data_IF_268266130543
#
_entry.id   IF_268266130543
#
_cell.length_a   1.000
_cell.length_b   1.000
_cell.length_c   1.000
_cell.angle_alpha   90.00
_cell.angle_beta   90.00
_cell.angle_gamma   90.00
#
_symmetry.space_group_name_H-M   'P 1'
#
loop_
_entity.id
_entity.type
_entity.pdbx_description
1 polymer ?
#
# COMPACT_ATOMS: atom_id res chain seq x y z
N UNK A 1 1.94 -26.60 -19.75
CA UNK A 1 1.92 -25.50 -19.17
C UNK A 1 0.26 -25.81 -18.85
N UNK A 2 -0.77 -25.54 -17.54
CA UNK A 2 -1.89 -25.39 -17.85
C UNK A 2 -2.67 -24.43 -17.66
N UNK A 3 -3.87 -24.68 -17.57
CA UNK A 3 -4.92 -23.21 -17.55
C UNK A 3 -4.46 -22.04 -17.02
N UNK A 4 -4.07 -22.71 -16.16
CA UNK A 4 -4.09 -21.92 -14.17
C UNK A 4 -2.80 -20.87 -14.82
N UNK A 5 -1.59 -21.57 -15.21
CA UNK A 5 -0.45 -20.73 -15.60
C UNK A 5 -0.60 -19.54 -16.54
N UNK A 6 -1.15 -19.65 -17.57
CA UNK A 6 -1.83 -18.79 -18.13
C UNK A 6 -2.89 -18.00 -17.81
N UNK A 7 -3.60 -17.70 -17.01
CA UNK A 7 -4.44 -16.76 -15.77
C UNK A 7 -3.29 -15.94 -15.17
N UNK A 8 -2.33 -16.91 -14.34
CA UNK A 8 -1.39 -16.36 -13.67
C UNK A 8 -0.53 -15.33 -14.53
N UNK A 9 -0.27 -16.06 -15.50
CA UNK A 9 0.63 -14.82 -16.61
C UNK A 9 -0.46 -13.47 -16.90
N UNK A 10 -2.07 -13.88 -17.12
CA UNK A 10 -2.52 -12.42 -17.67
C UNK A 10 -3.12 -11.76 -16.71
N UNK A 11 -2.98 -12.55 -15.12
CA UNK A 11 -3.17 -11.44 -13.79
C UNK A 11 -1.66 -11.09 -13.31
N UNK A 12 -0.73 -11.42 -13.87
CA UNK A 12 0.53 -10.44 -13.18
C UNK A 12 1.34 -9.56 -14.72
N UNK A 13 0.68 -9.66 -15.50
CA UNK A 13 0.71 -8.13 -16.54
C UNK A 13 -0.38 -7.66 -16.58
N UNK A 14 -1.89 -7.66 -16.12
CA UNK A 14 -2.73 -6.60 -15.66
C UNK A 14 -2.19 -5.98 -14.64
N UNK A 15 -1.71 -6.53 -13.10
CA UNK A 15 -1.04 -6.02 -12.27
C UNK A 15 -0.36 -4.84 -12.30
N UNK A 16 0.82 -5.49 -13.35
CA UNK A 16 1.81 -4.73 -13.55
C UNK A 16 1.15 -3.23 -14.50
N UNK A 17 0.67 -3.43 -15.39
CA UNK A 17 -0.32 -2.01 -15.94
C UNK A 17 -0.75 -1.77 -14.69
N UNK A 18 -1.31 -1.86 -14.23
CA UNK A 18 -1.82 -1.03 -12.96
C UNK A 18 -1.28 -0.45 -11.88
N UNK A 19 -0.28 -1.04 -11.34
CA UNK A 19 1.25 -0.91 -10.72
C UNK A 19 1.92 0.33 -11.61
N UNK A 20 1.79 0.28 -13.31
CA UNK A 20 2.39 1.77 -13.88
C UNK A 20 1.65 2.70 -13.52
N UNK A 21 0.48 2.47 -14.06
CA UNK A 21 -0.62 3.41 -13.94
C UNK A 21 -0.52 4.46 -12.24
N UNK A 22 -0.51 3.63 -11.30
CA UNK A 22 -0.44 4.08 -10.00
C UNK A 22 0.76 5.09 -9.72
N UNK A 23 1.94 4.16 -10.41
CA UNK A 23 3.57 4.93 -10.10
C UNK A 23 2.95 6.09 -11.46
N UNK A 24 2.86 6.11 -12.37
CA UNK A 24 2.43 7.81 -13.08
C UNK A 24 1.41 8.72 -12.28
N UNK A 25 0.70 8.34 -11.58
CA UNK A 25 -0.41 8.63 -11.04
C UNK A 25 0.02 9.64 -9.75
N UNK A 26 0.99 8.74 -9.17
CA UNK A 26 1.83 9.09 -7.74
C UNK A 26 2.69 10.04 -8.09
N UNK A 27 3.40 9.52 -9.57
CA UNK A 27 4.93 11.10 -9.69
C UNK A 27 3.77 12.44 -10.04
N UNK A 28 2.72 11.98 -10.63
CA UNK A 28 1.94 13.38 -10.98
C UNK A 28 1.63 14.13 -10.12
N UNK A 29 0.89 13.49 -9.03
CA UNK A 29 0.40 14.35 -7.64
C UNK A 29 0.96 15.17 -6.76
N UNK A 30 0.68 16.46 -6.53
CA UNK A 30 1.45 17.11 -5.99
C UNK A 30 2.05 16.44 -3.89
N UNK A 31 3.36 16.86 -4.05
CA UNK A 31 4.05 16.59 -2.65
C UNK A 31 2.96 17.02 -1.81
N UNK A 32 2.93 15.71 -0.66
CA UNK A 32 2.35 16.17 0.65
C UNK A 32 0.74 16.26 -0.10
N UNK A 33 0.09 15.36 -0.60
CA UNK A 33 -1.24 15.81 -1.11
C UNK A 33 -1.50 14.37 -0.66
N UNK A 34 -3.08 14.16 -0.25
CA UNK A 34 -4.11 13.24 0.50
C UNK A 34 -3.89 11.98 -1.06
N UNK A 35 -4.14 12.85 -2.41
CA UNK A 35 -4.20 11.55 -3.19
C UNK A 35 -2.83 11.27 -3.65
N UNK A 36 -1.89 11.79 -3.72
CA UNK A 36 -0.49 11.00 -3.37
C UNK A 36 -0.09 10.24 -2.59
N UNK A 37 -0.10 10.31 -1.82
CA UNK A 37 -0.75 9.27 -0.82
C UNK A 37 -1.29 7.81 -1.12
N UNK A 38 -2.63 7.80 -1.64
CA UNK A 38 -3.52 7.07 -2.12
C UNK A 38 -2.67 6.45 -3.03
N UNK A 39 -2.40 7.14 -3.86
CA UNK A 39 -1.44 6.55 -5.38
C UNK A 39 -0.27 5.68 -4.79
N UNK A 40 0.20 6.36 -4.35
CA UNK A 40 1.84 5.88 -3.44
C UNK A 40 1.12 4.38 -2.68
N UNK A 41 0.21 4.31 -1.37
CA UNK A 41 -0.34 3.06 -0.75
C UNK A 41 -0.98 1.91 -2.18
N UNK A 42 -1.35 1.95 -3.30
CA UNK A 42 -2.09 1.69 -4.38
C UNK A 42 -0.91 0.91 -5.28
N UNK A 43 0.34 1.86 -5.67
CA UNK A 43 1.49 1.01 -6.58
C UNK A 43 2.06 0.47 -5.02
N UNK A 44 2.87 0.59 -3.86
CA UNK A 44 3.00 -0.37 -3.15
C UNK A 44 2.21 -1.91 -2.80
N UNK A 45 1.00 -1.73 -3.05
CA UNK A 45 0.13 -2.98 -3.14
C UNK A 45 0.42 -3.97 -4.33
N UNK A 46 0.05 -2.67 -5.53
CA UNK A 46 0.31 -3.28 -6.59
C UNK A 46 1.82 -4.17 -6.78
N UNK A 47 2.92 -3.37 -6.39
CA UNK A 47 3.87 -3.45 -6.15
C UNK A 47 4.41 -5.09 -5.58
N UNK A 48 3.95 -5.03 -4.55
CA UNK A 48 4.32 -6.27 -3.62
C UNK A 48 3.14 -7.71 -4.38
N UNK A 49 1.85 -7.54 -5.02
CA UNK A 49 1.18 -8.05 -5.88
C UNK A 49 2.07 -8.85 -6.75
N UNK A 50 2.18 -8.28 -7.03
CA UNK A 50 3.19 -8.12 -8.83
C UNK A 50 4.64 -9.44 -8.37
N UNK A 51 5.31 -8.70 -7.21
CA UNK A 51 6.26 -9.28 -6.84
C UNK A 51 6.03 -10.81 -6.00
N UNK A 52 5.03 -11.28 -5.68
CA UNK A 52 4.22 -12.43 -4.92
C UNK A 52 4.13 -13.56 -6.28
N UNK A 53 3.29 -12.66 -7.20
CA UNK A 53 2.85 -13.66 -8.46
C UNK A 53 4.40 -14.07 -8.92
N UNK A 54 4.57 -13.01 -9.36
CA UNK A 54 6.43 -13.43 -9.97
C UNK A 54 7.21 -14.65 -9.41
N UNK A 55 7.50 -14.59 -7.92
CA UNK A 55 7.91 -15.71 -6.87
C UNK A 55 6.61 -16.88 -7.49
N UNK A 56 5.91 -17.02 -7.17
CA UNK A 56 5.22 -17.99 -7.71
C UNK A 56 5.55 -18.84 -9.14
N UNK A 57 5.16 -17.52 -10.14
CA UNK A 57 5.30 -17.85 -10.96
C UNK A 57 6.81 -18.97 -11.33
N UNK A 58 7.98 -18.25 -10.64
CA UNK A 58 8.94 -18.52 -10.67
C UNK A 58 9.58 -20.57 -9.89
N UNK A 59 8.86 -20.32 -8.82
CA UNK A 59 8.74 -21.54 -8.22
C UNK A 59 7.98 -22.80 -9.60
N UNK A 60 7.22 -22.06 -9.89
CA UNK A 60 6.34 -23.45 -10.52
C UNK A 60 7.34 -23.68 -12.31
N UNK A 61 8.28 -23.04 -12.52
CA UNK A 61 9.00 -22.94 -13.43
C UNK A 61 10.30 -23.61 -12.86
N UNK A 62 10.58 -23.57 -11.72
CA UNK A 62 11.46 -23.99 -11.57
C UNK A 62 11.31 -25.86 -11.56
N UNK A 63 9.89 -25.87 -10.78
CA UNK A 63 9.37 -27.65 -10.94
C UNK A 63 8.97 -28.05 -11.84
N UNK A 64 9.28 -26.86 -13.06
CA UNK A 64 8.84 -27.21 -14.47
C UNK A 64 10.11 -27.62 -15.47
N UNK A 65 11.53 -27.48 -14.78
CA UNK A 65 12.57 -27.36 -14.96
C UNK A 65 13.33 -26.80 -16.41
N UNK A 66 12.31 -25.18 -15.87
CA UNK A 66 12.31 -24.30 -16.86
C UNK A 66 13.45 -23.49 -15.75
N UNK A 67 15.07 -23.31 -15.27
CA UNK A 67 15.37 -22.53 -14.09
C UNK A 67 15.82 -21.18 -14.98
N UNK A 68 15.93 -20.69 -16.02
CA UNK A 68 16.38 -19.60 -17.03
C UNK A 68 14.85 -18.60 -16.68
N UNK A 69 13.84 -19.46 -16.90
CA UNK A 69 12.56 -18.42 -16.90
C UNK A 69 12.13 -18.07 -15.56
N UNK A 70 12.42 -19.17 -15.12
CA UNK A 70 12.11 -18.85 -13.23
C UNK A 70 13.24 -17.64 -12.52
N UNK A 71 14.52 -18.02 -13.24
CA UNK A 71 15.45 -16.70 -12.52
C UNK A 71 14.88 -15.37 -13.05
N UNK A 72 14.47 -14.90 -14.16
CA UNK A 72 13.65 -13.54 -15.00
C UNK A 72 12.18 -13.84 -13.91
N UNK A 73 11.64 -14.29 -13.78
CA UNK A 73 10.56 -14.02 -12.76
C UNK A 73 11.04 -13.43 -11.22
N UNK A 74 12.09 -14.02 -11.03
CA UNK A 74 12.47 -13.76 -9.56
C UNK A 74 13.09 -12.15 -9.81
N UNK A 75 14.07 -11.96 -10.75
CA UNK A 75 14.93 -10.62 -10.98
C UNK A 75 13.77 -9.65 -11.14
N UNK A 76 12.87 -9.87 -11.96
CA UNK A 76 11.19 -8.88 -12.08
C UNK A 76 10.83 -8.78 -10.61
N UNK A 77 10.50 -9.69 -9.16
CA UNK A 77 10.23 -9.52 -8.10
C UNK A 77 11.23 -8.79 -7.43
N UNK A 78 12.43 -8.71 -7.25
CA UNK A 78 13.26 -8.40 -6.72
C UNK A 78 13.39 -6.47 -7.67
N UNK A 79 13.48 -6.98 -8.34
CA UNK A 79 13.39 -4.88 -9.06
C UNK A 79 12.40 -4.23 -8.40
N UNK A 80 10.89 -4.92 -8.63
CA UNK A 80 9.85 -4.24 -8.00
C UNK A 80 10.29 -3.65 -6.17
N UNK A 81 10.27 -4.90 -5.24
CA UNK A 81 10.80 -4.95 -4.44
C UNK A 81 12.10 -3.40 -3.78
N UNK A 82 13.15 -3.82 -4.87
CA UNK A 82 14.10 -2.59 -4.93
C UNK A 82 13.93 -1.15 -5.33
N UNK A 83 12.63 -1.28 -6.21
CA UNK A 83 12.24 0.21 -6.98
C UNK A 83 11.20 0.79 -5.56
N UNK A 84 10.76 -0.30 -4.81
CA UNK A 84 9.90 0.37 -3.36
C UNK A 84 10.63 0.52 -2.41
N UNK A 85 11.69 0.54 -2.33
CA UNK A 85 12.63 0.52 -1.28
C UNK A 85 13.22 2.13 -1.68
N UNK A 86 13.94 2.17 -3.29
CA UNK A 86 14.66 3.44 -3.45
C UNK A 86 13.80 4.49 -3.37
N UNK A 87 11.97 4.50 -4.05
CA UNK A 87 11.30 5.48 -3.87
C UNK A 87 10.68 5.73 -2.51
N UNK A 88 11.18 5.06 -1.54
CA UNK A 88 10.93 5.56 -0.16
C UNK A 88 11.11 6.92 0.18
N UNK A 89 9.83 8.13 -0.25
CA UNK A 89 10.05 9.67 -0.02
C UNK A 89 9.35 9.53 1.45
N UNK A 90 10.54 10.39 2.44
CA UNK A 90 10.44 10.93 3.42
C UNK A 90 8.84 12.16 3.89
N UNK A 91 8.45 12.58 2.92
CA UNK A 91 7.54 14.11 3.22
C UNK A 91 6.23 13.01 3.16
N UNK A 92 5.64 12.03 2.91
CA UNK A 92 4.36 11.63 3.17
C UNK A 92 4.74 10.58 4.27
N UNK A 93 5.56 10.35 5.13
CA UNK A 93 5.65 10.19 6.29
C UNK A 93 4.90 10.86 7.11
N UNK A 94 5.03 12.35 7.11
CA UNK A 94 5.00 13.58 7.62
C UNK A 94 3.85 13.87 7.31
N UNK A 95 3.06 13.68 6.71
CA UNK A 95 1.43 14.36 6.43
C UNK A 95 0.56 13.18 7.77
N UNK A 96 1.22 12.18 7.34
CA UNK A 96 0.56 10.93 8.52
C UNK A 96 0.23 11.06 9.70
N UNK A 97 2.08 11.57 10.02
CA UNK A 97 1.84 12.06 11.46
C UNK A 97 1.87 13.85 12.23
N UNK A 98 0.90 14.57 11.15
CA UNK A 98 0.30 15.51 11.42
C UNK A 98 -1.20 15.28 11.50
N UNK A 99 -1.35 14.47 10.48
CA UNK A 99 -3.13 14.21 10.31
C UNK A 99 -3.47 13.24 11.50
N UNK A 100 -2.96 12.10 11.57
CA UNK A 100 -2.79 11.48 12.81
C UNK A 100 -2.93 11.53 14.07
N UNK A 101 -2.15 12.89 14.53
CA UNK A 101 -2.01 13.71 15.32
C UNK A 101 -3.14 14.68 15.73
N UNK A 102 -3.96 15.38 14.54
CA UNK A 102 -5.09 15.86 14.15
C UNK A 102 -5.96 14.86 14.46
N UNK A 103 -6.64 13.77 14.37
CA UNK A 103 -7.11 13.06 14.57
C UNK A 103 -7.25 12.05 16.04
N UNK A 104 -6.21 11.93 16.26
CA UNK A 104 -5.97 11.87 17.89
C UNK A 104 -6.56 12.97 18.88
N UNK A 105 -6.05 13.71 18.54
CA UNK A 105 -6.88 15.59 19.13
C UNK A 105 -8.16 15.23 19.13
N UNK A 106 -8.61 14.80 18.03
CA UNK A 106 -10.22 14.78 17.99
C UNK A 106 -11.11 14.13 18.62
N UNK A 107 -10.40 12.98 18.76
CA UNK A 107 -10.34 11.65 19.53
C UNK A 107 -11.14 11.61 20.99
N UNK A 108 -9.67 12.55 21.68
CA UNK A 108 -9.14 12.90 22.90
C UNK A 108 -10.29 14.31 23.62
N UNK A 109 -10.83 14.85 22.39
CA UNK A 109 -11.43 16.02 22.64
C UNK A 109 -13.18 15.21 22.87
N UNK A 110 -13.35 14.61 21.72
CA UNK A 110 -14.99 13.41 21.87
C UNK A 110 -14.36 12.62 23.43
N UNK A 111 -13.70 11.86 23.56
CA UNK A 111 -13.49 11.24 24.95
C UNK A 111 -13.16 11.95 25.78
N UNK A 112 -12.98 13.04 25.92
CA UNK A 112 -13.16 13.97 27.27
C UNK A 112 -14.62 14.64 27.26
N UNK A 113 -15.45 14.54 26.19
CA UNK A 113 -16.99 14.97 26.72
C UNK A 113 -17.74 13.53 26.80
N UNK A 114 -17.37 12.79 26.49
CA UNK A 114 -18.20 11.20 26.81
C UNK A 114 -17.92 10.79 27.85
N UNK A 115 -16.48 11.38 29.05
CA UNK A 115 -16.71 11.32 30.65
C UNK A 115 -17.91 11.63 31.00
N UNK A 116 -18.88 11.88 31.69
CA UNK A 116 -19.57 12.45 32.33
C UNK A 116 -19.08 12.82 33.70
N UNK A 117 -18.34 14.50 33.77
CA UNK A 117 -17.92 14.95 35.05
C UNK A 117 -18.83 14.22 36.35
N UNK A 118 -18.16 13.54 37.27
CA UNK A 118 -19.07 13.30 38.15
C UNK A 118 -19.37 14.73 39.22
N UNK A 119 -20.20 15.45 39.17
CA UNK A 119 -20.90 16.55 39.91
C UNK A 119 -21.00 17.25 39.10
N UNK A 120 -22.02 16.85 38.14
CA UNK A 120 -22.82 18.70 37.40
C UNK A 120 -24.24 18.49 38.28
N UNK A 121 -24.15 18.85 39.26
CA UNK A 121 -25.10 18.93 40.29
C UNK A 121 -26.28 20.49 39.54
N UNK A 122 -27.54 19.98 39.22
CA UNK A 122 -28.41 20.69 38.42
C UNK A 122 -28.81 21.89 39.65
N UNK A 123 -28.92 23.40 39.14
CA UNK A 123 -29.20 24.04 40.48
C UNK A 123 -30.89 23.48 40.82
N UNK A 124 -31.19 23.24 42.02
CA UNK A 124 -32.49 23.10 42.57
C UNK A 124 -33.12 24.72 42.50
N UNK A 125 -34.16 24.38 41.50
CA UNK A 125 -34.81 25.77 41.73
C UNK A 125 -35.33 26.03 43.22
N UNK A 126 -35.66 27.33 43.55
CA UNK A 126 -36.19 27.55 45.54
C UNK A 126 -37.49 27.37 44.93
#
# INVERSE_FOLDING_TARGET
MGVGVLLLLGGTVGASFAETHALTMYRAAVRGSHQRYVWRSRYVLLACLVAVLSTVIAIIDVAGGDTVFAAVWLAIGAMRILTLILNRDKDDDDWFKRTGRRIRAGVRRIASRLIPRPGAVAPVPA
#
